data_IF_388056456174
#
_entry.id   IF_388056456174
#
_cell.length_a   1.000
_cell.length_b   1.000
_cell.length_c   1.000
_cell.angle_alpha   90.00
_cell.angle_beta   90.00
_cell.angle_gamma   90.00
#
_symmetry.space_group_name_H-M   'P 1'
#
loop_
_entity.id
_entity.type
_entity.pdbx_description
1 polymer ?
#
# COMPACT_ATOMS: atom_id res chain seq x y z
N UNK A 1 20.60 21.48 8.66
CA UNK A 1 20.65 19.92 8.22
C UNK A 1 19.89 19.85 7.07
N UNK A 2 20.43 19.65 5.82
CA UNK A 2 19.83 18.87 4.76
C UNK A 2 19.26 17.44 5.35
N UNK A 3 18.08 17.43 5.78
CA UNK A 3 17.65 16.24 5.58
C UNK A 3 17.17 15.54 4.15
N UNK A 4 18.44 15.06 3.42
CA UNK A 4 17.87 14.92 1.97
C UNK A 4 16.82 13.92 2.05
N UNK A 5 16.40 14.08 1.54
CA UNK A 5 14.72 13.56 1.32
C UNK A 5 15.05 12.27 0.24
N UNK A 6 14.41 11.15 1.60
CA UNK A 6 14.66 9.71 0.91
C UNK A 6 13.67 9.14 0.12
N UNK A 7 13.41 8.29 -0.79
CA UNK A 7 12.38 8.16 -1.26
C UNK A 7 12.23 6.54 -1.37
N UNK A 8 10.98 6.34 -0.82
CA UNK A 8 10.32 5.33 0.01
C UNK A 8 9.36 4.50 -0.96
N UNK A 9 9.58 3.19 -1.36
CA UNK A 9 8.26 2.60 -2.47
C UNK A 9 7.48 2.05 -0.89
N UNK A 10 5.94 2.75 -1.43
CA UNK A 10 5.18 2.47 -0.66
C UNK A 10 3.81 1.54 -1.73
N UNK A 11 3.43 0.73 -0.74
CA UNK A 11 2.29 0.03 -1.56
C UNK A 11 1.83 0.22 0.20
N UNK A 12 0.10 0.59 -0.62
CA UNK A 12 -1.17 0.73 0.06
C UNK A 12 -1.81 -0.46 -0.63
N UNK A 13 -2.51 -1.92 0.45
CA UNK A 13 -3.80 -2.56 -0.15
C UNK A 13 -4.98 -2.41 0.91
N UNK A 14 -5.99 -2.00 -0.14
CA UNK A 14 -7.32 -1.65 0.55
C UNK A 14 -8.27 -2.81 0.01
N UNK A 15 -9.27 -2.98 1.14
CA UNK A 15 -9.92 -4.36 0.63
C UNK A 15 -11.59 -3.81 1.88
N UNK A 16 -12.74 -4.67 0.61
CA UNK A 16 -13.96 -4.77 1.45
C UNK A 16 -14.57 -5.47 0.53
N UNK A 17 -15.76 -4.88 0.57
CA UNK A 17 -17.19 -5.32 0.05
C UNK A 17 -17.02 -5.59 -1.45
N UNK A 18 -17.42 -6.25 -2.31
CA UNK A 18 -16.98 -6.60 -3.82
C UNK A 18 -18.09 -5.58 -4.43
N UNK A 19 -17.75 -4.90 -5.64
CA UNK A 19 -18.48 -3.97 -6.13
C UNK A 19 -17.74 -4.11 -7.75
N UNK A 20 -18.72 -3.02 -8.76
CA UNK A 20 -18.46 -3.61 -10.07
C UNK A 20 -17.29 -3.36 -10.89
N UNK A 21 -16.72 -4.23 -10.99
CA UNK A 21 -15.27 -3.31 -12.02
C UNK A 21 -15.31 -2.33 -12.54
N UNK A 22 -16.44 -1.85 -13.23
CA UNK A 22 -15.97 -0.48 -13.73
C UNK A 22 -15.84 0.72 -13.02
N UNK A 23 -16.77 0.85 -11.90
CA UNK A 23 -16.88 1.67 -10.42
C UNK A 23 -15.70 1.56 -9.91
N UNK A 24 -14.81 0.38 -9.54
CA UNK A 24 -13.82 0.44 -9.29
C UNK A 24 -12.42 1.06 -10.27
N UNK A 25 -12.65 1.08 -11.27
CA UNK A 25 -11.48 1.39 -12.73
C UNK A 25 -11.62 2.50 -12.32
N UNK A 26 -12.78 3.23 -12.67
CA UNK A 26 -12.73 4.79 -12.64
C UNK A 26 -12.70 5.63 -11.65
N UNK A 27 -12.88 4.97 -9.94
CA UNK A 27 -12.46 5.54 -8.77
C UNK A 27 -10.61 5.69 -9.28
N UNK A 28 -9.98 4.65 -9.34
CA UNK A 28 -8.68 4.01 -9.48
C UNK A 28 -8.49 5.12 -10.24
N UNK A 29 -9.10 5.75 -11.35
CA UNK A 29 -8.60 6.50 -12.66
C UNK A 29 -8.60 7.89 -11.97
N UNK A 30 -9.39 8.38 -11.08
CA UNK A 30 -10.04 9.62 -10.31
C UNK A 30 -8.57 9.67 -9.24
N UNK A 31 -8.17 8.85 -8.59
CA UNK A 31 -6.87 8.71 -7.71
C UNK A 31 -5.98 8.71 -8.12
N UNK A 32 -5.42 8.30 -9.59
CA UNK A 32 -4.47 8.55 -10.17
C UNK A 32 -4.46 10.26 -10.52
N UNK A 33 -5.84 10.92 -11.30
CA UNK A 33 -5.47 12.04 -11.34
C UNK A 33 -5.01 13.00 -10.18
N UNK A 34 -5.80 12.36 -9.01
CA UNK A 34 -5.67 13.51 -7.49
C UNK A 34 -4.05 13.11 -6.80
N UNK A 35 -3.60 12.18 -7.05
CA UNK A 35 -2.05 11.98 -6.74
C UNK A 35 -1.04 11.52 -7.89
N UNK A 36 -0.53 12.80 -8.16
CA UNK A 36 1.05 12.47 -9.46
C UNK A 36 1.65 11.62 -8.36
N UNK A 37 2.75 10.80 -9.39
CA UNK A 37 3.50 9.79 -8.80
C UNK A 37 2.89 8.35 -8.42
N UNK A 38 2.13 8.01 -9.05
CA UNK A 38 1.98 6.69 -8.75
C UNK A 38 2.75 5.74 -9.64
N UNK A 39 3.18 4.55 -9.26
CA UNK A 39 3.77 3.39 -9.93
C UNK A 39 3.15 2.54 -10.92
N UNK A 40 2.06 2.23 -9.90
CA UNK A 40 1.52 1.24 -10.70
C UNK A 40 0.05 1.11 -9.50
N UNK A 41 -1.12 0.66 -10.03
CA UNK A 41 -2.22 0.39 -9.52
C UNK A 41 -2.57 -1.26 -10.03
N UNK A 42 -3.15 -2.07 -9.31
CA UNK A 42 -3.30 -3.08 -9.65
C UNK A 42 -5.38 -3.01 -8.70
N UNK A 43 -6.31 -3.90 -9.36
CA UNK A 43 -7.37 -4.05 -8.42
C UNK A 43 -8.11 -5.85 -9.07
N UNK A 44 -8.74 -5.76 -8.10
CA UNK A 44 -10.21 -6.85 -8.28
C UNK A 44 -11.34 -6.33 -7.76
N UNK A 45 -12.68 -6.99 -7.57
CA UNK A 45 -13.78 -6.39 -7.32
C UNK A 45 -14.64 -6.21 -5.86
N UNK A 46 -12.99 -6.57 -5.23
CA UNK A 46 -13.08 -6.63 -3.45
C UNK A 46 -11.90 -6.03 -2.98
N UNK A 47 -10.51 -5.51 -4.04
CA UNK A 47 -9.14 -4.85 -3.22
C UNK A 47 -8.57 -3.98 -4.21
N UNK A 48 -7.70 -2.90 -4.03
CA UNK A 48 -6.98 -2.76 -4.55
C UNK A 48 -5.25 -2.63 -3.73
N UNK A 49 -4.86 -2.63 -4.62
CA UNK A 49 -3.04 -2.26 -4.26
C UNK A 49 -2.63 -0.90 -5.00
N UNK A 50 -2.20 0.16 -4.67
CA UNK A 50 -1.93 0.64 -4.95
C UNK A 50 0.03 1.59 -4.25
N UNK A 51 0.76 1.66 -5.46
CA UNK A 51 2.11 1.76 -5.33
C UNK A 51 2.61 3.16 -5.74
N UNK A 52 3.77 3.63 -5.19
CA UNK A 52 4.03 4.76 -5.71
C UNK A 52 5.50 5.25 -4.65
N UNK A 53 6.08 6.08 -5.19
CA UNK A 53 7.53 6.70 -4.51
C UNK A 53 6.75 7.55 -3.81
N UNK A 54 6.91 8.24 -2.30
CA UNK A 54 7.35 8.90 -1.85
C UNK A 54 8.78 9.66 -1.18
N UNK A 55 8.18 11.38 -1.22
CA UNK A 55 9.71 11.62 -0.41
C UNK A 55 9.70 12.08 0.87
N UNK A 56 10.28 11.43 1.89
CA UNK A 56 10.26 11.82 3.37
C UNK A 56 11.63 11.24 3.76
N UNK A 57 11.80 12.43 5.31
CA UNK A 57 13.42 12.14 5.79
C UNK A 57 13.05 10.40 6.49
N UNK A 58 12.06 10.23 6.91
CA UNK A 58 12.10 8.72 7.70
C UNK A 58 10.92 8.06 7.15
N UNK A 59 11.19 6.56 7.24
CA UNK A 59 10.16 5.80 6.75
C UNK A 59 8.59 5.72 7.56
N UNK A 60 8.78 6.30 8.78
CA UNK A 60 7.37 6.79 9.27
C UNK A 60 6.84 7.52 9.02
N UNK A 61 7.45 8.78 8.84
CA UNK A 61 6.92 9.58 7.68
C UNK A 61 6.05 9.11 6.90
N UNK A 62 7.07 8.66 5.66
CA UNK A 62 6.09 8.11 4.78
C UNK A 62 4.57 7.28 4.93
N UNK A 63 5.20 6.58 5.82
CA UNK A 63 3.95 5.40 6.30
C UNK A 63 2.48 6.85 6.83
N UNK A 64 3.07 8.36 7.83
CA UNK A 64 2.04 8.79 8.08
C UNK A 64 1.23 9.09 6.70
N UNK A 65 2.40 9.90 5.95
CA UNK A 65 1.86 10.44 4.41
C UNK A 65 0.80 9.73 3.90
N UNK A 66 1.65 8.38 2.98
CA UNK A 66 0.39 7.32 3.07
C UNK A 66 -1.13 6.97 3.76
N UNK A 67 -1.06 7.33 4.95
CA UNK A 67 -2.34 6.83 5.40
C UNK A 67 -3.41 7.97 5.01
N UNK A 68 -2.44 9.46 5.61
CA UNK A 68 -3.36 10.37 4.93
C UNK A 68 -3.79 10.34 3.83
N UNK A 69 -3.04 10.67 3.05
CA UNK A 69 -3.47 10.34 1.31
C UNK A 69 -4.61 9.72 1.50
N UNK A 70 -4.60 8.41 2.07
CA UNK A 70 -5.52 7.21 1.36
C UNK A 70 -7.06 8.12 2.23
N UNK A 71 -6.78 8.55 3.42
CA UNK A 71 -8.14 9.30 4.31
C UNK A 71 -8.46 10.45 3.43
N UNK A 72 -8.25 11.34 2.94
CA UNK A 72 -8.10 12.66 1.88
C UNK A 72 -8.84 12.20 0.71
N UNK A 73 -8.29 11.10 0.30
CA UNK A 73 -8.64 11.04 -1.14
C UNK A 73 -9.52 9.89 -1.48
N UNK A 74 -10.15 8.92 -0.70
CA UNK A 74 -11.25 8.27 -0.99
C UNK A 74 -12.02 8.41 -1.43
N UNK A 75 -13.01 9.47 -0.32
CA UNK A 75 -14.13 9.88 -0.62
C UNK A 75 -14.43 11.13 -2.27
N UNK A 76 -13.27 11.72 -2.54
CA UNK A 76 -12.87 12.63 -3.46
C UNK A 76 -13.05 11.49 -4.72
N UNK A 77 -12.51 10.55 -4.65
CA UNK A 77 -11.74 9.18 -5.87
C UNK A 77 -13.55 8.73 -5.74
N UNK A 78 -14.43 8.66 -5.06
CA UNK A 78 -15.23 7.77 -5.33
C UNK A 78 -15.23 6.54 -4.90
N UNK A 79 -13.82 5.99 -4.31
CA UNK A 79 -13.56 4.77 -3.86
C UNK A 79 -14.49 4.28 -2.76
N UNK A 80 -14.85 2.87 -3.06
CA UNK A 80 -16.23 2.45 -1.95
C UNK A 80 -15.31 2.20 -0.96
N UNK A 81 -16.38 2.07 -0.03
CA UNK A 81 -15.92 2.09 1.49
C UNK A 81 -15.17 0.84 1.98
N UNK A 82 -13.88 0.62 1.37
CA UNK A 82 -12.91 -0.51 1.56
C UNK A 82 -11.98 0.46 2.96
N UNK A 83 -11.28 -0.35 3.88
CA UNK A 83 -10.43 -0.24 4.40
C UNK A 83 -8.91 -0.42 3.93
N UNK A 84 -8.04 -0.03 4.88
CA UNK A 84 -6.57 -0.31 3.92
C UNK A 84 -6.55 -1.21 5.15
N UNK A 85 -6.34 -2.39 4.53
CA UNK A 85 -5.73 -3.85 5.41
C UNK A 85 -4.32 -4.69 5.16
N UNK A 86 -3.69 -3.21 4.61
CA UNK A 86 -1.75 -3.62 4.63
C UNK A 86 -1.49 -2.45 3.74
N UNK A 87 -0.19 -2.36 4.92
CA UNK A 87 0.88 -1.20 4.43
C UNK A 87 2.11 -1.54 4.14
N UNK A 88 2.76 -1.50 3.41
CA UNK A 88 4.37 -1.99 2.94
C UNK A 88 5.14 -0.42 2.75
N UNK A 89 5.95 -0.24 3.42
CA UNK A 89 7.37 1.03 2.91
C UNK A 89 8.40 0.28 3.02
N UNK A 90 9.02 0.13 2.04
CA UNK A 90 10.58 -0.02 1.47
C UNK A 90 11.31 0.94 1.03
N UNK A 91 12.44 1.27 1.86
CA UNK A 91 13.78 1.73 1.36
C UNK A 91 14.14 0.92 0.00
N UNK A 92 14.39 2.15 -0.71
CA UNK A 92 14.80 2.14 -2.45
C UNK A 92 15.66 0.84 -2.97
N UNK A 93 16.90 0.48 -2.00
CA UNK A 93 17.50 -0.67 -2.12
C UNK A 93 17.23 -2.28 -2.01
N UNK A 94 15.95 -2.18 -0.63
CA UNK A 94 15.35 -3.03 -0.26
C UNK A 94 14.35 -3.59 -1.03
N UNK A 95 13.38 -2.77 -2.00
CA UNK A 95 12.38 -2.53 -3.04
C UNK A 95 13.21 -3.44 -3.97
N UNK A 96 14.33 -2.74 -4.55
CA UNK A 96 15.24 -3.25 -5.80
C UNK A 96 15.78 -4.98 -5.22
N UNK A 97 16.18 -5.03 -3.83
CA UNK A 97 16.24 -6.44 -4.15
C UNK A 97 15.04 -7.29 -4.16
N UNK A 98 14.00 -7.40 -3.52
CA UNK A 98 12.81 -7.99 -3.65
C UNK A 98 12.58 -8.00 -5.24
N UNK A 99 12.91 -7.28 -5.71
CA UNK A 99 12.21 -7.74 -7.52
C UNK A 99 13.55 -8.51 -8.14
N UNK A 100 14.34 -8.77 -7.88
CA UNK A 100 15.46 -9.74 -8.37
C UNK A 100 15.02 -11.10 -7.48
N UNK A 101 14.79 -11.85 -8.39
CA UNK A 101 14.49 -13.34 -7.65
C UNK A 101 16.11 -14.04 -7.19
N UNK A 102 17.15 -13.59 -7.43
CA UNK A 102 18.35 -13.79 -6.69
C UNK A 102 18.33 -13.38 -5.09
N UNK A 103 18.05 -12.46 -4.83
CA UNK A 103 18.01 -12.22 -3.71
C UNK A 103 17.45 -11.61 -2.52
N UNK A 104 15.62 -12.59 -3.17
CA UNK A 104 14.60 -12.29 -2.04
C UNK A 104 15.28 -13.40 -0.63
N UNK A 105 15.07 -12.39 0.67
CA UNK A 105 15.60 -12.79 1.99
C UNK A 105 14.50 -14.37 2.14
N UNK A 106 15.78 -15.53 2.98
CA UNK A 106 15.03 -16.57 2.82
C UNK A 106 14.12 -16.65 4.20
N UNK A 107 12.37 -16.94 3.99
CA UNK A 107 11.40 -16.78 5.39
C UNK A 107 12.49 -17.95 5.87
N UNK A 108 12.09 -18.38 7.13
CA UNK A 108 12.31 -19.38 8.08
C UNK A 108 11.14 -18.76 8.64
N UNK A 109 10.41 -20.71 8.91
CA UNK A 109 9.06 -20.48 9.55
C UNK A 109 9.10 -20.76 11.02
N UNK A 110 8.95 -19.68 11.63
CA UNK A 110 9.03 -19.68 13.16
C UNK A 110 7.71 -20.34 13.52
N UNK A 111 7.94 -21.91 14.23
CA UNK A 111 6.65 -22.22 14.31
C UNK A 111 5.54 -22.02 15.07
N UNK A 112 4.54 -21.71 14.95
CA UNK A 112 2.65 -21.06 15.23
C UNK A 112 2.68 -22.30 16.78
N UNK A 113 2.82 -21.99 17.41
CA UNK A 113 2.30 -22.12 18.71
C UNK A 113 0.64 -21.94 18.30
N UNK A 114 -0.10 -23.53 18.20
CA UNK A 114 -1.62 -23.40 17.92
C UNK A 114 -2.30 -22.21 18.57
N UNK A 115 -2.92 -21.24 18.34
CA UNK A 115 -3.24 -20.45 19.38
C UNK A 115 -4.90 -21.29 19.70
N UNK A 116 -4.53 -21.36 21.16
CA UNK A 116 -5.51 -22.10 22.09
C UNK A 116 -7.16 -21.55 21.42
N UNK A 117 -7.76 -22.11 21.27
CA UNK A 117 -9.49 -21.60 21.36
C UNK A 117 -9.83 -20.59 22.22
N UNK A 118 -10.36 -19.40 21.90
CA UNK A 118 -10.80 -18.83 23.49
C UNK A 118 -12.55 -19.07 23.43
N UNK A 119 -12.35 -19.09 24.68
CA UNK A 119 -14.03 -19.56 25.11
C UNK A 119 -14.89 -18.35 24.16
N UNK A 120 -16.24 -18.94 23.57
CA UNK A 120 -16.97 -18.11 23.21
C UNK A 120 -18.13 -17.87 24.36
#
# INVERSE_FOLDING_TARGET
>A
MDHQQRLWHVTVTAAGNARDPEIVRDAMERLGHQHAFLHSIRYAHDRAEICYWEEAPEMLDAAAMAMRVWNEHRETAGLPRWEVVGLEVLERATYQARQQPATRPRAVAVGLSSPSPLPF
#
